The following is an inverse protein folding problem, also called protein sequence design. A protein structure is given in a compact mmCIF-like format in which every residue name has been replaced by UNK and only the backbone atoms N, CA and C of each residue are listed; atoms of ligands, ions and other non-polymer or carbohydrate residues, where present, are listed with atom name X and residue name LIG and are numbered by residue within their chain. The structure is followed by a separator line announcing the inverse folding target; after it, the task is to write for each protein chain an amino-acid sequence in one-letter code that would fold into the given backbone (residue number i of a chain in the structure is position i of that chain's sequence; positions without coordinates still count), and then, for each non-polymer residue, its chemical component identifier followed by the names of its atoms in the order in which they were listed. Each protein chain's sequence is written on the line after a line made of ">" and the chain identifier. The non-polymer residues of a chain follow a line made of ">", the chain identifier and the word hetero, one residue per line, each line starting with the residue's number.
data_IF_250520578716
#
_entry.id   IF_250520578716
#
_cell.length_a   1.000
_cell.length_b   1.000
_cell.length_c   1.000
_cell.angle_alpha   90.00
_cell.angle_beta   90.00
_cell.angle_gamma   90.00
#
_symmetry.space_group_name_H-M   'P 1'
#
loop_
_entity.id
_entity.type
_entity.pdbx_description
1 polymer ?
#
# COMPACT_ATOMS: atom_id res chain seq x y z
N UNK A 1 27.13 4.27 15.56
CA UNK A 1 25.77 3.43 16.23
C UNK A 1 24.67 3.07 15.14
N UNK A 2 24.42 1.37 15.63
CA UNK A 2 23.65 0.46 14.55
C UNK A 2 22.06 1.03 15.54
N UNK A 3 21.58 1.72 15.17
CA UNK A 3 19.71 1.51 15.15
C UNK A 3 19.25 -0.11 15.01
N UNK A 4 18.93 -0.57 15.54
CA UNK A 4 18.26 -1.85 15.26
C UNK A 4 16.83 -1.15 14.52
N UNK A 5 16.35 -1.84 13.26
CA UNK A 5 15.05 -2.41 12.86
C UNK A 5 14.14 -2.26 13.75
N UNK A 6 12.85 -1.76 13.74
CA UNK A 6 11.69 -1.75 15.13
C UNK A 6 10.78 -2.41 13.88
N UNK A 7 10.73 -2.91 12.66
CA UNK A 7 10.17 -3.52 11.44
C UNK A 7 10.36 -5.15 11.38
N UNK A 8 9.49 -6.03 10.86
CA UNK A 8 10.14 -7.03 10.25
C UNK A 8 10.57 -6.73 9.27
N UNK A 9 11.60 -8.09 8.73
CA UNK A 9 12.22 -7.64 7.24
C UNK A 9 12.16 -8.71 6.60
N UNK A 10 12.01 -8.76 5.17
CA UNK A 10 11.63 -9.97 4.16
C UNK A 10 12.78 -9.96 3.51
N UNK A 11 13.25 -11.42 3.37
CA UNK A 11 14.36 -11.50 2.65
C UNK A 11 13.65 -11.80 1.36
N UNK A 12 13.70 -11.04 0.00
CA UNK A 12 13.72 -11.73 -1.14
C UNK A 12 14.96 -11.68 -2.11
N UNK A 13 14.79 -12.71 -3.58
CA UNK A 13 15.42 -13.50 -4.12
C UNK A 13 15.46 -12.81 -5.91
N UNK A 14 15.98 -12.57 -6.16
CA UNK A 14 16.29 -11.85 -7.52
C UNK A 14 16.60 -13.47 -8.80
N UNK A 15 16.11 -13.50 -9.56
CA UNK A 15 15.84 -14.42 -10.85
C UNK A 15 17.59 -15.11 -10.50
N UNK A 16 18.43 -13.52 -10.76
CA UNK A 16 20.03 -14.13 -10.69
C UNK A 16 20.11 -14.65 -9.54
N UNK A 17 19.74 -14.83 -8.38
CA UNK A 17 20.39 -15.42 -7.38
C UNK A 17 20.72 -14.74 -6.45
N UNK A 18 20.73 -13.27 -6.47
CA UNK A 18 20.89 -12.67 -5.28
C UNK A 18 19.85 -12.22 -4.27
N UNK A 19 20.32 -11.86 -3.47
CA UNK A 19 19.36 -11.51 -2.13
C UNK A 19 19.20 -10.17 -1.24
N UNK A 20 18.57 -10.36 -1.34
CA UNK A 20 18.26 -8.36 -0.47
C UNK A 20 17.04 -8.55 0.64
N UNK A 21 17.42 -7.58 1.63
CA UNK A 21 16.56 -7.48 2.69
C UNK A 21 15.71 -6.24 2.41
N UNK A 22 14.59 -6.26 2.56
CA UNK A 22 13.49 -5.03 2.60
C UNK A 22 12.59 -5.34 3.89
N UNK A 23 11.96 -3.93 3.98
CA UNK A 23 10.98 -3.70 4.70
C UNK A 23 9.92 -4.11 4.88
N UNK A 24 9.28 -5.23 6.20
CA UNK A 24 7.73 -6.13 5.68
C UNK A 24 7.11 -4.86 6.61
N UNK A 25 6.68 -4.36 5.80
CA UNK A 25 5.05 -3.37 6.62
C UNK A 25 3.51 -3.56 6.72
N UNK A 26 3.50 -4.90 6.56
CA UNK A 26 2.16 -5.89 6.77
C UNK A 26 1.77 -5.30 8.46
N UNK A 27 2.60 -5.54 9.48
CA UNK A 27 2.12 -4.89 11.00
C UNK A 27 1.92 -4.21 11.41
N UNK A 28 2.49 -2.97 10.28
CA UNK A 28 2.00 -1.37 10.99
C UNK A 28 0.35 -0.93 10.47
N UNK A 29 -0.33 -2.14 9.31
CA UNK A 29 -1.59 -1.89 9.10
C UNK A 29 -2.66 -2.19 10.26
N UNK A 30 -3.39 -1.69 10.70
CA UNK A 30 -4.41 -1.38 11.79
C UNK A 30 -5.82 -1.08 11.75
N UNK A 31 -6.92 -0.91 12.15
CA UNK A 31 -8.24 -0.75 11.59
C UNK A 31 -8.70 0.63 12.44
N UNK A 32 -7.80 1.68 11.89
CA UNK A 32 -8.20 3.01 12.95
C UNK A 32 -9.18 3.71 12.68
N UNK A 33 -10.41 3.44 11.18
CA UNK A 33 -11.31 4.37 11.04
C UNK A 33 -12.48 3.48 10.91
N UNK A 34 -12.77 2.77 11.52
CA UNK A 34 -14.00 1.26 11.73
C UNK A 34 -15.08 2.56 11.16
N UNK A 35 -16.00 3.08 11.70
CA UNK A 35 -17.00 4.02 11.52
C UNK A 35 -17.40 4.46 10.30
N UNK A 36 -16.21 5.81 10.57
CA UNK A 36 -16.00 6.82 9.08
C UNK A 36 -15.62 5.87 7.88
N UNK A 37 -15.33 4.78 7.64
CA UNK A 37 -14.51 4.65 6.19
C UNK A 37 -16.17 3.20 6.30
N UNK A 38 -16.74 2.95 7.03
CA UNK A 38 -18.11 2.21 6.81
C UNK A 38 -18.89 3.06 6.18
N UNK A 39 -19.22 4.16 6.69
CA UNK A 39 -20.19 5.15 6.29
C UNK A 39 -19.32 5.89 4.65
N UNK A 40 -18.06 5.88 4.35
CA UNK A 40 -17.84 5.98 2.69
C UNK A 40 -18.09 4.83 2.11
N UNK A 41 -18.19 3.83 2.41
CA UNK A 41 -18.68 2.37 1.81
C UNK A 41 -20.55 3.03 1.60
N UNK A 42 -21.04 3.20 2.40
CA UNK A 42 -22.32 2.65 2.67
C UNK A 42 -23.00 4.09 1.80
N UNK A 43 -22.37 5.01 1.39
CA UNK A 43 -22.65 6.14 0.31
C UNK A 43 -21.76 5.81 -1.17
N UNK A 44 -20.79 4.84 -1.15
CA UNK A 44 -20.67 4.65 -2.51
C UNK A 44 -21.14 3.84 -3.54
N UNK A 45 -21.27 3.62 -4.54
CA UNK A 45 -22.18 3.02 -5.82
C UNK A 45 -21.68 1.59 -5.70
N UNK A 46 -20.40 1.24 -5.38
CA UNK A 46 -20.09 0.45 -5.90
C UNK A 46 -18.56 -0.13 -5.14
N UNK A 47 -18.26 -1.61 -5.27
CA UNK A 47 -16.89 -1.09 -4.68
C UNK A 47 -15.56 -0.92 -5.41
N UNK A 48 -15.74 -0.46 -6.96
CA UNK A 48 -14.82 -0.01 -7.69
C UNK A 48 -15.25 1.67 -7.12
N UNK A 49 -16.16 1.77 -6.46
CA UNK A 49 -16.22 3.36 -6.35
C UNK A 49 -15.84 3.70 -5.02
N UNK A 50 -16.02 2.96 -4.10
CA UNK A 50 -15.65 2.68 -2.52
C UNK A 50 -14.15 3.09 -2.81
N UNK A 51 -13.21 2.23 -3.70
CA UNK A 51 -12.17 1.94 -3.89
C UNK A 51 -11.73 3.35 -4.06
N UNK A 52 -12.44 4.51 -5.27
CA UNK A 52 -11.87 5.84 -5.66
C UNK A 52 -12.48 6.39 -4.34
N UNK A 53 -12.84 6.42 -3.94
CA UNK A 53 -13.23 7.34 -2.51
C UNK A 53 -12.00 6.98 -1.61
N UNK A 54 -11.54 6.08 -1.19
CA UNK A 54 -10.25 5.91 -0.23
C UNK A 54 -9.41 6.27 -1.15
N UNK A 55 -9.10 6.23 -2.24
CA UNK A 55 -7.74 6.42 -3.00
C UNK A 55 -7.90 8.46 -2.88
N UNK A 56 -9.11 8.59 -3.09
CA UNK A 56 -9.75 10.39 -2.99
C UNK A 56 -9.10 10.97 -1.75
N UNK A 57 -9.60 10.24 -0.76
CA UNK A 57 -9.15 10.57 0.46
C UNK A 57 -8.05 10.88 0.94
N UNK A 58 -7.41 9.96 0.39
CA UNK A 58 -5.69 9.57 0.45
C UNK A 58 -4.90 10.51 0.10
N UNK A 59 -5.29 11.11 -1.23
CA UNK A 59 -4.41 11.85 -2.22
C UNK A 59 -4.88 13.08 -1.39
N UNK A 60 -6.10 13.69 -1.27
CA UNK A 60 -6.51 14.83 -0.47
C UNK A 60 -5.22 15.25 0.65
N UNK A 61 -5.42 14.10 1.27
CA UNK A 61 -4.60 14.42 3.01
C UNK A 61 -3.47 14.15 2.60
N UNK A 62 -2.80 13.69 2.19
CA UNK A 62 -1.48 13.28 1.68
C UNK A 62 -0.68 14.38 1.34
N UNK A 63 0.78 14.64 1.55
CA UNK A 63 1.81 15.64 0.06
C UNK A 63 2.93 14.41 0.48
N UNK A 64 3.68 13.98 -0.71
CA UNK A 64 4.75 12.99 -0.55
C UNK A 64 5.62 13.35 -0.52
N UNK A 65 6.30 13.01 1.03
CA UNK A 65 7.59 13.47 1.30
C UNK A 65 8.42 12.53 1.53
N UNK A 66 10.09 12.06 0.82
CA UNK A 66 10.73 11.00 1.14
C UNK A 66 11.37 11.63 2.65
N UNK A 67 11.60 10.26 3.23
CA UNK A 67 12.33 10.10 4.38
C UNK A 67 13.69 10.02 4.17
N UNK A 68 14.42 10.38 5.00
CA UNK A 68 15.81 9.83 5.04
C UNK A 68 16.06 8.28 5.96
N UNK A 69 16.43 7.13 5.48
CA UNK A 69 15.80 5.51 5.71
C UNK A 69 14.55 5.56 5.40
N UNK A 70 14.55 4.25 6.57
CA UNK A 70 12.86 3.77 6.26
C UNK A 70 12.16 3.93 7.46
N UNK A 71 11.24 4.69 7.59
CA UNK A 71 10.77 4.64 8.73
C UNK A 71 9.12 4.42 8.81
N UNK A 72 8.81 3.65 8.85
CA UNK A 72 7.19 3.02 8.52
C UNK A 72 6.27 3.89 9.43
N UNK A 73 5.08 4.25 9.16
CA UNK A 73 4.38 5.37 10.22
C UNK A 73 2.88 4.37 10.04
N UNK A 74 2.66 4.09 11.55
CA UNK A 74 1.29 4.36 11.45
C UNK A 74 0.30 4.88 10.63
N UNK A 75 -1.19 4.68 10.44
CA UNK A 75 -2.05 5.61 9.90
C UNK A 75 -2.30 6.97 10.51
N UNK A 76 -2.58 6.70 11.59
CA UNK A 76 -2.78 8.02 12.01
C UNK A 76 -1.35 9.13 12.30
N UNK A 77 0.05 8.53 12.59
CA UNK A 77 1.00 9.06 12.32
C UNK A 77 1.51 10.12 10.73
N UNK A 78 0.64 9.06 9.63
CA UNK A 78 0.77 9.94 8.43
C UNK A 78 -0.79 11.15 8.21
N UNK A 79 -1.44 10.76 8.52
CA UNK A 79 -2.18 12.03 8.71
C UNK A 79 -2.10 13.15 9.88
N UNK A 80 -1.21 12.57 10.53
CA UNK A 80 -0.73 13.56 11.51
C UNK A 80 0.24 14.24 11.23
N UNK A 81 1.09 14.14 10.11
CA UNK A 81 2.37 14.47 9.39
C UNK A 81 1.71 15.24 8.07
N UNK A 82 0.65 14.76 7.19
CA UNK A 82 0.05 15.67 6.16
C UNK A 82 0.62 14.53 4.79
N UNK A 83 1.13 13.22 5.20
CA UNK A 83 1.86 12.95 3.91
C UNK A 83 3.00 11.88 4.69
N UNK A 84 3.47 11.16 3.69
CA UNK A 84 4.93 10.44 3.35
C UNK A 84 5.00 9.68 2.11
N UNK A 85 6.28 8.63 1.67
CA UNK A 85 6.54 7.94 1.00
C UNK A 85 5.40 6.48 0.76
N UNK A 86 5.98 6.09 -0.04
CA UNK A 86 5.00 4.77 -1.00
C UNK A 86 4.34 3.90 0.55
N UNK A 87 5.16 3.99 1.24
CA UNK A 87 5.21 2.58 2.99
C UNK A 87 4.46 3.76 3.17
N UNK A 88 4.32 4.55 3.86
CA UNK A 88 3.25 5.41 4.61
C UNK A 88 1.96 5.36 3.78
N UNK A 89 1.75 5.95 2.65
CA UNK A 89 0.39 5.60 2.14
C UNK A 89 -0.33 4.68 1.54
N UNK A 90 0.93 3.38 1.64
CA UNK A 90 0.39 1.92 1.87
C UNK A 90 -0.79 1.36 2.89
N UNK A 91 0.38 2.03 4.04
CA UNK A 91 -0.43 1.72 5.04
C UNK A 91 -1.34 2.27 5.56
N UNK A 92 -1.10 3.51 5.15
CA UNK A 92 -2.39 4.60 5.57
C UNK A 92 -3.80 3.99 4.89
N UNK A 93 -3.52 3.53 3.17
CA UNK A 93 -4.83 2.93 2.30
C UNK A 93 -4.83 1.90 2.99
N UNK A 94 -3.88 0.91 3.16
CA UNK A 94 -4.49 -0.30 3.89
C UNK A 94 -5.45 -0.62 5.26
N UNK A 95 -4.76 0.05 6.27
CA UNK A 95 -5.65 0.24 6.97
C UNK A 95 -6.82 0.65 6.92
N UNK A 96 -7.50 1.85 5.89
CA UNK A 96 -8.77 2.21 5.87
C UNK A 96 -9.64 1.24 5.41
N UNK A 97 -9.37 0.27 4.33
CA UNK A 97 -9.82 -0.65 3.75
C UNK A 97 -9.91 -1.66 4.78
N UNK A 98 -8.85 -1.87 5.46
CA UNK A 98 -9.29 -2.82 6.72
C UNK A 98 -10.19 -2.90 8.26
N UNK A 99 -10.33 -1.39 7.94
CA UNK A 99 -11.09 -0.36 9.22
C UNK A 99 -12.89 -0.59 8.56
N UNK A 100 -13.05 -1.25 7.40
CA UNK A 100 -14.25 -1.31 7.10
C UNK A 100 -14.70 -2.95 7.13
N UNK A 101 -16.17 -3.56 7.90
CA UNK A 101 -16.74 -4.34 7.50
C UNK A 101 -16.79 -4.90 6.70
N UNK A 102 -17.44 -4.21 5.27
CA UNK A 102 -17.80 -4.39 3.88
C UNK A 102 -16.67 -4.94 3.07
N UNK A 103 -15.16 -4.58 3.58
CA UNK A 103 -14.22 -5.15 2.91
C UNK A 103 -13.40 -6.34 3.78
N UNK A 104 -13.69 -6.81 4.61
CA UNK A 104 -14.08 -8.05 5.81
C UNK A 104 -13.23 -8.89 4.79
N UNK A 105 -13.89 -9.51 3.64
CA UNK A 105 -13.60 -10.60 3.06
C UNK A 105 -12.80 -10.04 1.66
N UNK A 106 -12.06 -8.55 1.49
CA UNK A 106 -11.62 -8.91 0.58
C UNK A 106 -10.03 -9.40 0.66
N UNK A 107 -8.89 -9.75 -0.42
CA UNK A 107 -8.08 -10.10 -0.18
C UNK A 107 -7.28 -8.58 -0.55
N UNK A 108 -6.27 -7.94 0.44
CA UNK A 108 -5.62 -7.23 0.19
C UNK A 108 -3.77 -7.23 1.00
N UNK A 109 -3.07 -7.32 0.20
CA UNK A 109 -1.55 -7.95 0.29
C UNK A 109 -0.83 -6.39 0.16
N UNK A 110 0.53 -6.18 0.74
CA UNK A 110 1.37 -5.13 0.22
C UNK A 110 2.34 -5.96 -1.03
N UNK A 111 2.32 -5.27 -2.47
CA UNK A 111 3.65 -5.81 -2.99
C UNK A 111 4.56 -4.86 -3.49
N UNK A 112 5.96 -5.70 -2.89
CA UNK A 112 7.10 -5.11 -3.21
C UNK A 112 7.59 -4.96 -4.81
N UNK A 113 7.72 -3.84 -5.57
CA UNK A 113 8.80 -3.96 -6.79
C UNK A 113 9.65 -3.02 -7.19
N UNK A 114 10.29 -3.55 -8.69
CA UNK A 114 11.15 -2.20 -8.93
C UNK A 114 10.63 -1.76 -9.64
N UNK A 115 10.22 -0.58 -9.38
CA UNK A 115 9.33 0.64 -10.59
C UNK A 115 9.71 0.72 -11.42
N UNK A 116 11.11 0.70 -11.66
CA UNK A 116 11.54 1.21 -12.88
C UNK A 116 11.83 0.32 -13.95
N UNK A 117 11.76 -1.40 -13.30
CA UNK A 117 12.14 -2.87 -14.01
C UNK A 117 10.92 -3.54 -13.64
N UNK A 118 9.84 -3.57 -13.87
CA UNK A 118 8.80 -4.00 -13.29
C UNK A 118 8.65 -5.26 -13.91
N UNK A 119 9.23 -5.76 -14.73
CA UNK A 119 8.73 -7.32 -15.48
C UNK A 119 10.50 -7.74 -15.39
N UNK A 120 11.38 -7.38 -14.81
CA UNK A 120 12.81 -7.91 -14.36
C UNK A 120 13.82 -7.30 -13.71
N UNK A 121 13.06 -7.33 -12.33
CA UNK A 121 13.66 -6.56 -10.97
C UNK A 121 15.10 -6.15 -10.84
N UNK A 122 15.89 -5.39 -11.14
CA UNK A 122 17.07 -5.48 -9.98
C UNK A 122 17.51 -4.63 -8.97
N UNK A 123 16.44 -4.00 -8.18
CA UNK A 123 16.29 -3.43 -7.18
C UNK A 123 14.95 -2.99 -6.93
N UNK A 124 14.22 -3.51 -5.86
CA UNK A 124 13.34 -3.26 -5.23
C UNK A 124 13.29 -2.05 -4.70
N UNK A 125 12.55 -0.85 -4.80
CA UNK A 125 12.56 0.12 -4.33
C UNK A 125 10.91 1.28 -4.06
N UNK A 126 9.79 -0.01 -4.28
CA UNK A 126 8.67 0.53 -4.36
C UNK A 126 7.57 -0.23 -3.71
N UNK A 127 6.68 -0.11 -2.99
CA UNK A 127 5.29 -0.48 -2.70
C UNK A 127 4.49 0.15 -3.20
N UNK A 128 3.07 -0.51 -3.31
CA UNK A 128 2.00 -0.22 -3.65
C UNK A 128 0.98 -1.56 -2.94
N UNK A 129 -0.71 -1.31 -3.04
CA UNK A 129 -1.59 -2.09 -2.33
C UNK A 129 -2.12 -3.27 -3.66
N UNK A 130 -2.06 -4.59 -3.35
CA UNK A 130 -2.97 -5.13 -4.07
C UNK A 130 -3.87 -5.44 -3.52
N UNK A 131 -5.53 -5.36 -3.86
CA UNK A 131 -6.62 -5.29 -3.84
C UNK A 131 -7.30 -6.09 -4.46
N UNK A 132 -7.86 -7.06 -4.22
CA UNK A 132 -8.94 -8.27 -5.15
C UNK A 132 -9.61 -8.21 -3.75
N UNK A 133 -11.54 -7.83 -4.65
CA UNK A 133 -12.38 -7.61 -3.75
C UNK A 133 -13.36 -9.14 -4.13
N UNK A 134 -12.79 -10.24 -4.82
CA UNK A 134 -13.26 -11.65 -5.20
C UNK A 134 -14.17 -11.43 -7.11
N UNK A 135 -13.97 -10.30 -7.31
CA UNK A 135 -14.72 -9.47 -8.81
C UNK A 135 -13.55 -9.21 -9.20
N UNK A 136 -12.90 -7.90 -8.74
CA UNK A 136 -11.59 -7.83 -9.37
C UNK A 136 -10.47 -7.46 -8.53
N UNK A 137 -9.56 -7.52 -9.64
CA UNK A 137 -7.80 -7.41 -8.96
C UNK A 137 -7.07 -6.67 -9.67
N UNK A 138 -6.93 -5.42 -8.70
CA UNK A 138 -5.91 -4.55 -9.24
C UNK A 138 -4.39 -4.14 -8.30
N UNK A 139 -3.47 -3.74 -8.62
CA UNK A 139 -2.81 -2.78 -8.05
C UNK A 139 -3.25 -1.40 -7.62
N UNK A 140 -2.87 -0.93 -6.18
CA UNK A 140 -3.76 0.47 -6.21
C UNK A 140 -2.14 1.32 -6.29
N UNK A 141 -1.56 2.27 -6.63
CA UNK A 141 -0.61 3.06 -6.86
C UNK A 141 -0.63 4.20 -5.97
N UNK A 142 -0.81 4.18 -4.34
CA UNK A 142 -0.72 4.50 -3.01
C UNK A 142 -0.76 6.03 -3.15
N UNK A 143 0.64 6.41 -3.55
CA UNK A 143 0.65 7.99 -3.97
C UNK A 143 -0.06 8.59 -5.15
N UNK A 144 -0.42 7.96 -5.94
CA UNK A 144 -1.42 8.83 -7.11
C UNK A 144 -1.86 10.01 -6.38
N UNK A 145 -1.84 10.83 -7.49
CA UNK A 145 -2.55 11.90 -7.45
C UNK A 145 -3.21 12.04 -8.62
N UNK A 146 -3.51 11.37 -9.66
CA UNK A 146 -4.93 11.40 -10.32
C UNK A 146 -5.33 9.83 -10.54
N UNK A 147 -6.54 9.67 -11.69
CA UNK A 147 -6.79 8.69 -11.57
C UNK A 147 -6.21 7.65 -12.62
N UNK A 148 -5.57 7.98 -13.44
CA UNK A 148 -5.43 7.46 -14.27
C UNK A 148 -3.50 6.94 -13.60
N UNK A 149 -2.99 7.23 -12.71
CA UNK A 149 -1.82 6.73 -11.99
C UNK A 149 -2.21 5.65 -11.15
N UNK A 150 -3.22 5.76 -10.62
CA UNK A 150 -3.97 5.04 -9.52
C UNK A 150 -4.06 3.52 -10.01
N UNK A 151 -4.26 3.65 -11.02
CA UNK A 151 -4.27 1.93 -11.81
C UNK A 151 -2.90 2.11 -12.90
N UNK A 152 -2.09 2.09 -12.86
CA UNK A 152 -1.28 2.63 -14.12
C UNK A 152 -0.27 1.07 -13.83
N UNK A 153 -0.10 0.46 -12.65
CA UNK A 153 0.63 -1.36 -13.11
C UNK A 153 -0.62 -2.16 -12.94
N UNK A 154 0.07 -3.05 -14.07
CA UNK A 154 -0.51 -3.82 -14.50
C UNK A 154 -0.15 -5.71 -13.75
N UNK A 155 -1.39 -5.82 -13.05
CA UNK A 155 -0.74 -7.22 -11.71
C UNK A 155 -0.54 -8.73 -12.68
N UNK A 156 -0.63 -8.46 -13.87
CA UNK A 156 0.20 -9.38 -14.61
C UNK A 156 1.21 -9.51 -14.96
N UNK A 157 2.28 -8.36 -14.99
CA UNK A 157 3.17 -8.23 -16.00
C UNK A 157 4.14 -7.81 -14.44
N UNK A 158 3.76 -7.21 -13.28
CA UNK A 158 4.61 -7.24 -12.63
C UNK A 158 5.56 -8.15 -11.74
N UNK A 159 6.72 -8.60 -11.49
CA UNK A 159 7.50 -9.32 -11.03
C UNK A 159 7.74 -8.87 -9.54
N UNK A 160 7.08 -9.30 -8.94
CA UNK A 160 7.09 -8.64 -6.80
C UNK A 160 7.06 -10.14 -5.89
N UNK A 161 7.21 -8.89 -4.72
CA UNK A 161 6.75 -10.07 -3.73
C UNK A 161 6.00 -9.37 -2.69
N UNK A 162 4.93 -10.44 -2.28
CA UNK A 162 3.47 -10.05 -2.34
C UNK A 162 3.68 -10.48 -0.77
N UNK A 163 2.93 -9.69 0.44
CA UNK A 163 2.94 -10.35 1.77
C UNK A 163 1.17 -9.44 2.20
N UNK A 164 0.83 -10.42 2.35
CA UNK A 164 -0.74 -10.66 3.19
C UNK A 164 -0.42 -9.73 4.47
N UNK A 165 -2.00 -8.88 4.45
CA UNK A 165 -2.44 -7.81 5.33
C UNK A 165 -3.47 -8.62 6.69
#
# INVERSE_FOLDING_TARGET
>A
YLQLSTYPIQIIQYSDGRQHEIGEFSDYVKTSFANVIDDVYENSSSDSNFIYEIWYIVSQLTTYSSDIGEHPRYALETLTRGGGDCEDTTILMADMFKSSKYAKNWNIQMVYFDSENPTTPKLVNHVALAVNTGEKFGILETTAKTIDDLTMWDVNSIVGWWSEI
#
